data_IF_696164302972
#
_entry.id   IF_696164302972
#
_cell.length_a   1.000
_cell.length_b   1.000
_cell.length_c   1.000
_cell.angle_alpha   90.00
_cell.angle_beta   90.00
_cell.angle_gamma   90.00
#
_symmetry.space_group_name_H-M   'P 1'
#
loop_
_entity.id
_entity.type
_entity.pdbx_description
1 polymer ?
#
# COMPACT_ATOMS: atom_id res chain seq x y z
N UNK A 1 -6.92 -10.77 -15.79
CA UNK A 1 -5.93 -10.33 -15.10
C UNK A 1 -6.80 -9.56 -13.81
N UNK A 2 -6.12 -9.76 -12.56
CA UNK A 2 -6.51 -8.95 -11.25
C UNK A 2 -5.79 -7.65 -11.06
N UNK A 3 -6.52 -6.58 -9.89
CA UNK A 3 -5.43 -5.49 -9.60
C UNK A 3 -4.60 -5.97 -9.55
N UNK A 4 -4.14 -7.13 -8.33
CA UNK A 4 -2.90 -7.86 -7.57
C UNK A 4 -2.18 -7.77 -8.60
N UNK A 5 -2.38 -8.43 -9.55
CA UNK A 5 -1.22 -9.22 -10.67
C UNK A 5 -1.07 -7.90 -11.69
N UNK A 6 -1.89 -7.10 -12.11
CA UNK A 6 -1.68 -5.77 -12.41
C UNK A 6 -0.01 -4.51 -11.86
N UNK A 7 -0.37 -5.16 -10.41
CA UNK A 7 0.20 -4.78 -9.59
C UNK A 7 1.94 -4.97 -9.36
N UNK A 8 1.85 -6.60 -10.25
CA UNK A 8 3.61 -7.17 -9.99
C UNK A 8 4.93 -6.34 -10.79
N UNK A 9 5.72 -5.97 -9.81
CA UNK A 9 7.04 -5.60 -10.14
C UNK A 9 6.90 -3.68 -10.22
N UNK A 10 5.94 -3.51 -9.75
CA UNK A 10 5.40 -2.15 -9.67
C UNK A 10 6.11 -1.59 -8.56
N UNK A 11 6.84 -0.33 -7.88
CA UNK A 11 6.91 0.33 -7.23
C UNK A 11 6.96 1.82 -7.34
N UNK A 12 6.01 1.77 -5.94
CA UNK A 12 5.49 3.28 -5.70
C UNK A 12 5.97 3.83 -4.72
N UNK A 13 5.83 5.08 -4.80
CA UNK A 13 6.14 5.99 -3.19
C UNK A 13 5.71 5.91 -2.22
N UNK A 14 5.77 6.64 -1.03
CA UNK A 14 5.13 6.41 0.11
C UNK A 14 4.17 6.88 0.04
N UNK A 15 3.75 8.53 -0.66
CA UNK A 15 2.86 9.03 -0.96
C UNK A 15 1.57 8.35 -1.32
N UNK A 16 2.19 7.49 -2.79
CA UNK A 16 1.03 6.95 -3.65
C UNK A 16 0.99 5.41 -2.61
N UNK A 17 1.33 5.07 -1.68
CA UNK A 17 0.85 3.94 -0.84
C UNK A 17 -0.14 4.70 -0.15
N UNK A 18 0.19 5.48 0.63
CA UNK A 18 -0.83 6.39 1.72
C UNK A 18 -1.97 6.52 0.56
N UNK A 19 -2.18 7.20 -1.12
CA UNK A 19 -3.10 7.52 -1.42
C UNK A 19 -4.02 6.20 -1.44
N UNK A 20 -3.74 5.14 -1.81
CA UNK A 20 -4.03 3.66 -2.29
C UNK A 20 -4.50 3.30 -0.58
N UNK A 21 -4.32 3.53 0.08
CA UNK A 21 -5.13 3.34 1.69
C UNK A 21 -5.95 3.87 1.50
N UNK A 22 -5.82 5.39 1.31
CA UNK A 22 -7.26 6.29 1.50
C UNK A 22 -8.34 5.87 0.40
N UNK A 23 -7.75 5.23 -0.63
CA UNK A 23 -9.06 5.14 -1.96
C UNK A 23 -9.89 3.69 -1.26
N UNK A 24 -9.05 2.93 -0.22
CA UNK A 24 -9.45 1.91 0.33
C UNK A 24 -9.70 1.82 1.81
N UNK A 25 -10.29 3.33 2.04
CA UNK A 25 -11.24 3.97 2.94
C UNK A 25 -10.52 3.71 4.37
N UNK A 26 -9.37 3.58 4.48
CA UNK A 26 -8.29 3.58 5.54
C UNK A 26 -8.34 5.03 6.10
N UNK A 27 -8.62 5.19 7.50
CA UNK A 27 -8.31 6.26 8.56
C UNK A 27 -7.07 6.86 9.12
N UNK A 28 -6.88 7.67 9.33
CA UNK A 28 -5.63 7.71 9.71
C UNK A 28 -4.75 6.69 10.68
N UNK A 29 -5.50 5.82 11.55
CA UNK A 29 -4.97 4.90 12.38
C UNK A 29 -4.78 4.24 11.59
N UNK A 30 -5.17 3.68 10.67
CA UNK A 30 -5.05 2.64 9.38
C UNK A 30 -3.71 3.40 9.07
N UNK A 31 -3.52 3.80 8.55
CA UNK A 31 -2.31 4.30 8.04
C UNK A 31 -1.20 4.69 8.85
N UNK A 32 -1.00 4.75 10.06
CA UNK A 32 0.10 4.42 10.97
C UNK A 32 0.29 3.19 11.25
N UNK A 33 -0.79 2.10 11.07
CA UNK A 33 -0.68 1.16 11.73
C UNK A 33 0.29 0.45 10.59
N UNK A 34 -0.37 0.47 9.27
CA UNK A 34 0.77 -0.20 8.06
C UNK A 34 2.10 0.48 7.91
N UNK A 35 2.52 1.87 8.15
CA UNK A 35 3.73 2.25 8.71
C UNK A 35 4.65 1.52 9.62
N UNK A 36 3.92 1.22 10.68
CA UNK A 36 4.08 0.30 12.01
C UNK A 36 4.22 -1.14 11.59
N UNK A 37 3.66 -1.86 10.84
CA UNK A 37 4.33 -2.86 10.51
C UNK A 37 5.12 -3.48 9.02
N UNK A 38 4.87 -2.67 7.89
CA UNK A 38 5.87 -2.59 7.00
C UNK A 38 7.14 -1.91 6.88
N UNK A 39 7.29 -0.73 7.49
CA UNK A 39 8.15 0.30 8.13
C UNK A 39 8.11 1.91 7.06
N UNK A 40 8.37 2.37 7.80
CA UNK A 40 8.61 3.63 6.97
C UNK A 40 9.45 3.41 5.82
N UNK A 41 9.34 3.69 4.89
CA UNK A 41 10.20 3.47 3.35
C UNK A 41 10.26 4.46 2.39
N UNK A 42 10.75 4.93 1.28
CA UNK A 42 10.57 5.30 0.36
C UNK A 42 10.11 5.22 -0.68
N UNK A 43 9.88 3.80 -1.01
CA UNK A 43 9.12 2.96 -1.84
C UNK A 43 8.63 1.90 -1.47
N UNK A 44 7.50 1.70 -1.95
CA UNK A 44 7.18 0.17 -1.63
C UNK A 44 6.69 -0.49 -2.73
N UNK A 45 6.62 -1.87 -2.57
CA UNK A 45 6.35 -2.54 -3.31
C UNK A 45 4.51 -2.37 -3.62
N UNK A 46 4.06 -2.54 -5.30
CA UNK A 46 2.45 -2.36 -5.02
C UNK A 46 1.61 -3.32 -4.73
N UNK A 47 2.12 -4.54 -5.07
CA UNK A 47 1.64 -5.92 -4.47
C UNK A 47 1.32 -5.87 -2.87
N UNK A 48 2.83 -5.34 -1.87
CA UNK A 48 3.40 -5.71 -0.59
C UNK A 48 1.66 -4.59 -0.30
N UNK A 49 1.61 -3.49 -0.74
CA UNK A 49 0.72 -2.49 -0.26
C UNK A 49 -0.96 -3.23 -0.29
N UNK A 50 -0.57 -4.12 -1.48
CA UNK A 50 -2.07 -4.42 -1.98
C UNK A 50 -2.38 -5.62 -0.96
N UNK A 51 -1.90 -6.11 -0.64
CA UNK A 51 -1.52 -7.33 0.35
C UNK A 51 -2.15 -7.31 1.53
N UNK A 52 -1.29 -6.21 2.29
CA UNK A 52 -1.60 -5.39 3.60
C UNK A 52 -3.07 -4.97 3.45
N UNK A 53 -3.72 -4.72 2.37
CA UNK A 53 -5.34 -4.24 2.33
C UNK A 53 -6.20 -5.21 1.63
N UNK A 54 -5.25 -6.82 1.98
CA UNK A 54 -6.58 -7.57 1.91
C UNK A 54 -6.54 -8.55 0.39
N UNK A 55 -5.65 -7.95 -0.84
CA UNK A 55 -6.23 -8.42 -1.59
C UNK A 55 -5.48 -9.98 -2.21
#
# INVERSE_FOLDING_TARGET
>A
MTYYESAEGVMITIERALQELDKHGCVDADKTQFLREVGREDFYDAQEVLRWLGY
#
